data_IF_035225335811
#
_entry.id   IF_035225335811
#
_cell.length_a   1.000
_cell.length_b   1.000
_cell.length_c   1.000
_cell.angle_alpha   90.00
_cell.angle_beta   90.00
_cell.angle_gamma   90.00
#
_symmetry.space_group_name_H-M   'P 1'
#
loop_
_entity.id
_entity.type
_entity.pdbx_description
1 polymer ?
#
# COMPACT_ATOMS: atom_id res chain seq x y z
N UNK A 1 -26.12 39.62 54.38
CA UNK A 1 -25.78 40.60 55.49
C UNK A 1 -25.23 39.26 56.72
N UNK A 2 -24.44 39.52 56.67
CA UNK A 2 -22.94 40.19 56.94
C UNK A 2 -21.29 39.59 56.62
N UNK A 3 -20.86 41.23 56.32
CA UNK A 3 -19.26 40.87 55.68
C UNK A 3 -18.61 41.03 56.79
N UNK A 4 -17.45 41.76 57.40
CA UNK A 4 -16.50 40.79 57.11
C UNK A 4 -15.26 40.93 57.63
N UNK A 5 -13.86 39.99 57.17
CA UNK A 5 -12.35 40.60 57.19
C UNK A 5 -11.78 40.38 58.66
N UNK A 6 -10.30 40.15 59.16
CA UNK A 6 -9.18 39.71 58.12
C UNK A 6 -8.19 39.19 59.28
N UNK A 7 -7.76 38.29 58.61
CA UNK A 7 -6.01 37.90 59.06
C UNK A 7 -4.86 37.21 58.05
N UNK A 8 -4.17 37.87 57.46
CA UNK A 8 -2.87 37.37 56.91
C UNK A 8 -1.83 36.92 58.27
N UNK A 9 -0.85 35.99 58.31
CA UNK A 9 0.11 36.15 57.54
C UNK A 9 0.68 34.72 56.99
N UNK A 10 1.48 34.09 55.55
CA UNK A 10 2.31 33.47 55.64
C UNK A 10 2.47 32.03 56.20
N UNK A 11 2.30 30.91 55.71
CA UNK A 11 2.23 29.40 56.08
C UNK A 11 3.24 28.96 54.54
N UNK A 12 3.95 28.22 54.47
CA UNK A 12 4.59 27.53 52.88
C UNK A 12 3.86 25.78 53.22
N UNK A 13 3.53 25.81 52.34
CA UNK A 13 3.17 24.14 52.30
C UNK A 13 2.95 23.89 50.46
N UNK A 14 3.48 22.77 50.59
CA UNK A 14 3.70 22.18 49.06
C UNK A 14 2.21 21.19 49.34
N UNK A 15 1.50 21.19 48.32
CA UNK A 15 0.57 20.02 47.78
C UNK A 15 0.39 19.76 46.52
N UNK A 16 1.01 18.52 46.16
CA UNK A 16 0.76 17.65 44.87
C UNK A 16 -0.31 18.17 44.18
N UNK A 17 -0.48 17.53 42.90
CA UNK A 17 -0.75 16.99 41.82
C UNK A 17 -2.10 16.88 41.21
N UNK A 18 -2.97 17.49 41.20
CA UNK A 18 -4.25 17.15 39.86
C UNK A 18 -4.54 16.56 38.81
N UNK A 19 -4.30 15.22 38.65
CA UNK A 19 -4.46 14.69 37.51
C UNK A 19 -4.71 14.81 36.16
N UNK A 20 -4.11 15.94 35.30
CA UNK A 20 -4.62 16.25 34.18
C UNK A 20 -5.18 14.47 33.24
N UNK A 21 -6.47 14.22 33.00
CA UNK A 21 -6.72 13.06 31.80
C UNK A 21 -5.79 13.66 30.72
N UNK A 22 -4.82 12.20 30.56
CA UNK A 22 -4.24 12.51 28.73
C UNK A 22 -5.64 12.42 27.89
N UNK A 23 -5.63 13.57 27.22
CA UNK A 23 -6.55 13.28 25.67
C UNK A 23 -5.67 12.52 24.64
N UNK A 24 -5.97 11.80 24.31
CA UNK A 24 -5.05 10.94 23.42
C UNK A 24 -5.22 11.52 22.04
N UNK A 25 -3.83 12.16 21.48
CA UNK A 25 -3.66 12.54 20.24
C UNK A 25 -3.82 11.28 19.23
N UNK A 26 -4.24 11.67 17.80
CA UNK A 26 -4.43 11.28 16.88
C UNK A 26 -3.24 10.37 16.13
N UNK A 27 -3.93 8.87 16.50
CA UNK A 27 -3.37 7.79 15.89
C UNK A 27 -2.64 7.91 14.55
N UNK A 28 -1.76 8.44 14.25
CA UNK A 28 -0.64 8.62 13.13
C UNK A 28 0.13 7.02 13.06
N UNK A 29 0.29 6.58 11.76
CA UNK A 29 0.77 5.17 11.61
C UNK A 29 2.28 5.12 12.07
N UNK A 30 2.90 6.18 12.24
CA UNK A 30 4.23 5.86 12.87
C UNK A 30 4.69 5.62 14.08
N UNK A 31 3.67 5.94 15.47
CA UNK A 31 3.64 5.43 16.40
C UNK A 31 3.51 3.97 16.95
N UNK A 32 2.45 3.26 16.32
CA UNK A 32 2.17 2.09 15.94
C UNK A 32 3.52 1.06 15.53
N UNK A 33 4.27 1.35 14.87
CA UNK A 33 5.36 1.00 14.39
C UNK A 33 6.61 0.82 15.23
N UNK A 34 6.81 1.90 15.73
CA UNK A 34 7.54 2.20 16.85
C UNK A 34 7.52 1.45 18.71
N UNK A 35 6.17 0.46 18.46
CA UNK A 35 5.87 0.16 19.75
C UNK A 35 6.30 -1.29 19.42
N UNK A 36 5.96 -1.85 17.72
CA UNK A 36 6.29 -2.76 17.40
C UNK A 36 7.46 -3.40 17.47
N UNK A 37 8.64 -2.06 17.07
CA UNK A 37 10.28 -2.55 17.31
C UNK A 37 10.61 -3.05 18.39
N UNK A 38 10.05 -2.29 19.15
CA UNK A 38 10.70 -2.73 20.62
C UNK A 38 10.12 -4.06 21.73
N UNK A 39 9.66 -4.58 20.91
CA UNK A 39 8.69 -5.84 21.58
C UNK A 39 9.81 -7.07 20.93
N UNK A 40 10.17 -7.06 19.76
CA UNK A 40 11.15 -8.29 19.67
C UNK A 40 12.08 -8.61 19.60
N UNK A 41 12.73 -8.03 20.48
CA UNK A 41 14.22 -7.85 20.65
C UNK A 41 15.01 -9.43 21.63
N UNK A 42 13.81 -9.87 22.59
CA UNK A 42 13.80 -11.15 23.46
C UNK A 42 14.31 -12.30 23.05
N UNK A 43 13.57 -12.86 21.89
CA UNK A 43 14.00 -14.01 21.56
C UNK A 43 13.33 -14.33 20.10
N UNK A 44 14.25 -13.93 19.02
CA UNK A 44 13.95 -14.25 17.64
C UNK A 44 14.94 -15.87 17.71
N UNK A 45 14.03 -16.91 16.72
CA UNK A 45 14.65 -18.09 16.81
C UNK A 45 16.04 -17.41 15.21
N UNK A 46 17.02 -18.72 15.41
CA UNK A 46 17.66 -18.50 14.25
C UNK A 46 17.28 -18.02 13.04
N UNK A 47 15.97 -18.69 12.41
CA UNK A 47 15.88 -18.42 10.91
C UNK A 47 15.10 -17.41 11.13
N UNK A 48 14.08 -16.66 11.93
CA UNK A 48 13.97 -15.21 11.81
C UNK A 48 14.87 -14.12 11.86
N UNK A 49 16.21 -14.24 12.74
CA UNK A 49 16.87 -13.48 12.76
C UNK A 49 17.95 -13.11 11.37
N UNK A 50 18.13 -14.41 10.47
CA UNK A 50 18.86 -14.61 9.34
C UNK A 50 17.60 -14.30 8.45
N UNK A 51 16.30 -14.27 8.60
CA UNK A 51 15.45 -13.80 7.74
C UNK A 51 15.40 -12.22 7.70
N UNK A 52 15.25 -11.58 8.98
CA UNK A 52 15.70 -10.68 9.37
C UNK A 52 16.63 -9.66 8.65
N UNK A 53 17.71 -10.39 8.44
CA UNK A 53 19.07 -9.36 7.93
C UNK A 53 18.67 -9.56 6.42
N UNK A 54 18.42 -10.63 5.85
CA UNK A 54 17.97 -11.21 4.23
C UNK A 54 17.02 -10.11 3.95
N UNK A 55 16.02 -9.66 5.04
CA UNK A 55 15.10 -8.80 4.03
C UNK A 55 15.60 -7.49 4.09
N UNK A 56 16.38 -7.11 4.97
CA UNK A 56 16.84 -5.58 5.40
C UNK A 56 18.01 -5.46 3.98
N UNK A 57 18.44 -5.98 3.57
CA UNK A 57 18.99 -6.16 2.49
C UNK A 57 18.27 -5.99 1.26
N UNK A 58 17.57 -6.91 1.37
CA UNK A 58 16.50 -6.76 -0.19
C UNK A 58 15.71 -5.89 -0.14
N UNK A 59 15.57 -5.17 1.20
CA UNK A 59 14.76 -3.92 1.53
C UNK A 59 15.35 -2.51 0.81
N UNK A 60 16.72 -2.85 1.27
CA UNK A 60 17.71 -1.76 0.60
C UNK A 60 18.06 -1.16 -0.62
N UNK A 61 17.96 -3.05 -1.08
CA UNK A 61 18.49 -2.69 -2.69
C UNK A 61 17.17 -2.36 -4.03
N UNK A 62 15.82 -3.05 -3.57
CA UNK A 62 14.92 -2.53 -4.23
C UNK A 62 13.84 -1.61 -3.75
N UNK A 63 14.23 -0.63 -2.52
CA UNK A 63 13.13 0.04 -2.06
C UNK A 63 13.98 1.47 -1.85
N UNK A 64 13.76 2.77 -2.03
CA UNK A 64 14.52 4.14 -1.54
C UNK A 64 14.37 3.98 -0.62
N UNK A 65 12.85 4.26 -0.19
CA UNK A 65 11.68 4.49 0.99
C UNK A 65 10.59 3.14 1.71
N UNK A 66 11.47 2.04 2.79
CA UNK A 66 10.89 1.49 3.32
C UNK A 66 10.94 1.37 4.54
N UNK A 67 9.70 0.14 5.35
CA UNK A 67 9.98 -0.15 6.80
C UNK A 67 9.67 -1.60 6.99
N UNK A 68 10.37 -1.99 7.17
CA UNK A 68 10.05 -3.83 7.07
C UNK A 68 10.16 -4.35 8.76
N UNK A 69 9.97 -5.60 8.84
CA UNK A 69 9.98 -6.26 10.07
C UNK A 69 9.33 -7.88 9.71
N UNK A 70 10.42 -9.02 10.39
CA UNK A 70 10.43 -10.39 11.02
C UNK A 70 9.62 -10.45 12.25
N UNK A 71 8.54 -11.08 12.31
CA UNK A 71 7.57 -10.95 13.28
C UNK A 71 7.28 -12.88 13.56
N UNK A 72 7.64 -13.87 14.57
CA UNK A 72 7.39 -14.67 15.17
C UNK A 72 6.15 -14.91 15.32
N UNK A 73 5.22 -15.33 15.01
CA UNK A 73 3.55 -15.24 15.49
C UNK A 73 3.72 -16.70 16.69
N UNK A 74 2.89 -16.60 17.71
CA UNK A 74 2.70 -17.87 18.51
C UNK A 74 2.28 -19.20 17.21
N UNK A 75 1.55 -18.85 16.60
CA UNK A 75 0.87 -19.93 15.94
C UNK A 75 2.04 -21.25 15.03
N UNK A 76 2.86 -20.50 15.69
CA UNK A 76 4.17 -20.92 14.56
C UNK A 76 4.60 -20.53 12.89
N UNK A 77 4.20 -19.68 12.85
CA UNK A 77 4.18 -19.04 11.46
C UNK A 77 5.06 -17.38 12.01
N UNK A 78 6.19 -17.15 10.97
CA UNK A 78 7.19 -16.32 10.89
C UNK A 78 6.68 -14.90 9.72
N UNK A 79 5.85 -14.07 10.05
CA UNK A 79 5.63 -13.14 9.57
C UNK A 79 6.48 -12.14 9.00
N UNK A 80 6.62 -12.25 7.51
CA UNK A 80 7.34 -11.44 6.50
C UNK A 80 6.65 -9.88 6.20
N UNK A 81 7.21 -8.74 6.68
CA UNK A 81 6.33 -7.70 6.95
C UNK A 81 7.26 -6.60 5.85
N UNK A 82 6.99 -5.76 4.48
CA UNK A 82 7.62 -4.54 4.09
C UNK A 82 6.38 -3.81 3.63
N UNK A 83 6.68 -2.50 4.34
CA UNK A 83 5.78 -1.02 3.32
C UNK A 83 6.98 -0.57 2.89
N UNK A 84 6.92 0.00 1.63
CA UNK A 84 7.45 1.13 1.03
C UNK A 84 6.17 2.26 0.36
N UNK A 85 6.85 3.35 0.52
CA UNK A 85 6.21 4.47 0.27
C UNK A 85 6.81 5.72 -0.48
N UNK A 86 6.06 6.61 -1.53
CA UNK A 86 6.92 7.66 -1.77
C UNK A 86 5.77 8.88 -2.07
N UNK A 87 5.91 9.58 -0.92
CA UNK A 87 4.33 10.99 -0.66
C UNK A 87 5.42 12.31 -1.54
N UNK A 88 4.53 12.51 -2.55
CA UNK A 88 5.24 13.76 -3.76
C UNK A 88 3.90 14.56 -3.71
N UNK A 89 3.20 15.39 -2.31
CA UNK A 89 2.01 16.34 -2.72
C UNK A 89 2.25 17.67 -3.39
N UNK A 90 3.23 18.23 -3.47
CA UNK A 90 3.91 19.11 -4.66
C UNK A 90 3.61 18.42 -6.11
N UNK A 91 3.83 17.28 -6.45
CA UNK A 91 3.43 17.54 -7.54
C UNK A 91 2.07 16.23 -7.85
N UNK A 92 1.61 16.27 -6.92
CA UNK A 92 -0.15 16.30 -6.44
C UNK A 92 0.04 14.31 -6.65
N UNK A 93 0.93 13.40 -6.31
CA UNK A 93 0.65 11.91 -6.08
C UNK A 93 0.90 11.58 -4.75
N UNK A 94 1.10 10.19 -4.89
CA UNK A 94 1.11 9.12 -3.81
C UNK A 94 1.19 7.98 -4.12
N UNK A 95 2.29 7.39 -3.41
CA UNK A 95 2.61 5.75 -3.53
C UNK A 95 2.39 4.98 -2.81
N UNK A 96 1.89 3.66 -2.33
CA UNK A 96 2.08 2.89 -1.30
C UNK A 96 2.58 1.97 -1.99
N UNK A 97 2.95 0.86 -1.29
CA UNK A 97 3.43 -0.79 -1.31
C UNK A 97 3.51 -2.00 -0.21
N UNK A 98 2.03 -2.42 0.08
CA UNK A 98 3.25 -3.39 1.27
C UNK A 98 2.75 -4.95 0.97
N UNK A 99 4.02 -5.63 1.55
CA UNK A 99 3.98 -7.28 1.26
C UNK A 99 4.05 -7.96 2.59
N UNK A 100 3.30 -8.82 2.68
CA UNK A 100 3.00 -9.64 3.81
C UNK A 100 3.35 -10.93 3.58
N UNK A 101 3.75 -11.89 3.69
CA UNK A 101 4.15 -12.80 3.88
C UNK A 101 4.11 -13.56 5.06
N UNK A 102 3.47 -14.96 4.98
CA UNK A 102 3.50 -15.79 6.05
C UNK A 102 4.10 -17.22 6.36
N UNK A 103 5.28 -17.51 6.37
CA UNK A 103 5.97 -18.75 6.40
C UNK A 103 5.80 -19.50 7.76
N UNK A 104 4.78 -20.94 7.34
CA UNK A 104 4.78 -21.55 8.32
C UNK A 104 4.80 -22.48 8.28
N UNK A 105 5.85 -22.82 9.59
CA UNK A 105 7.13 -24.02 9.82
C UNK A 105 6.65 -25.26 10.31
N UNK A 106 5.26 -25.47 10.31
CA UNK A 106 5.11 -26.55 10.49
C UNK A 106 4.56 -27.52 9.23
N UNK A 107 4.43 -26.66 8.19
CA UNK A 107 3.67 -27.19 6.80
C UNK A 107 5.02 -26.79 6.02
N UNK A 108 5.80 -26.18 6.06
CA UNK A 108 6.95 -25.59 5.43
C UNK A 108 6.69 -25.21 4.06
N UNK A 109 5.23 -23.92 4.37
CA UNK A 109 5.36 -23.02 2.98
C UNK A 109 4.94 -22.02 3.53
N UNK A 110 5.54 -21.33 2.24
CA UNK A 110 5.09 -19.70 2.36
C UNK A 110 3.44 -19.21 1.44
N UNK A 111 3.00 -18.25 2.34
CA UNK A 111 1.63 -17.53 1.57
C UNK A 111 1.92 -16.58 1.52
N UNK A 112 1.27 -15.46 0.83
CA UNK A 112 1.57 -13.65 0.80
C UNK A 112 0.10 -13.12 0.28
N UNK A 113 0.64 -12.06 0.51
CA UNK A 113 -0.18 -10.79 -0.18
C UNK A 113 0.29 -9.67 -0.14
N UNK A 114 0.27 -8.72 -1.40
CA UNK A 114 1.07 -7.71 -2.21
C UNK A 114 0.11 -6.87 -2.51
N UNK A 115 0.18 -5.76 -2.06
CA UNK A 115 -0.93 -4.75 -2.15
C UNK A 115 -0.35 -3.22 -2.52
N UNK A 116 -0.09 -2.68 -3.82
CA UNK A 116 -0.36 -1.56 -4.63
C UNK A 116 -1.06 -0.60 -4.29
N UNK A 117 -1.03 0.45 -3.87
CA UNK A 117 -2.03 2.29 -3.84
C UNK A 117 -1.56 3.13 -4.43
N UNK A 118 -1.68 3.79 -5.39
CA UNK A 118 -1.30 4.85 -6.08
C UNK A 118 -2.13 5.67 -6.38
N UNK A 119 -1.91 6.81 -6.09
CA UNK A 119 -3.26 7.81 -6.13
C UNK A 119 -2.64 9.27 -6.72
N UNK A 120 -3.33 9.93 -7.86
CA UNK A 120 -2.62 11.14 -9.02
C UNK A 120 -4.23 11.45 -8.87
N UNK A 121 -4.18 13.17 -8.11
CA UNK A 121 -5.28 13.94 -8.07
C UNK A 121 -4.54 15.28 -8.62
N UNK A 122 -4.01 15.80 -9.85
CA UNK A 122 -4.04 16.90 -10.52
C UNK A 122 -4.56 16.56 -11.33
N UNK A 123 -5.64 17.76 -11.70
CA UNK A 123 -6.60 18.05 -12.48
C UNK A 123 -7.73 16.99 -12.39
N UNK A 124 -7.77 15.87 -11.60
CA UNK A 124 -8.62 15.03 -11.82
C UNK A 124 -8.45 14.15 -10.34
N UNK A 125 -9.11 12.71 -10.21
CA UNK A 125 -8.55 11.39 -9.61
C UNK A 125 -8.68 10.29 -9.85
N UNK A 126 -7.27 9.50 -9.79
CA UNK A 126 -7.01 8.66 -10.61
C UNK A 126 -6.17 8.03 -9.91
N UNK A 127 -6.69 6.90 -9.00
CA UNK A 127 -6.51 5.54 -8.72
C UNK A 127 -6.15 4.66 -8.56
N UNK A 128 -5.31 3.72 -8.53
CA UNK A 128 -4.81 2.20 -8.76
C UNK A 128 -4.67 1.90 -7.73
N UNK A 129 -5.72 0.41 -7.66
CA UNK A 129 -5.81 -0.32 -6.26
C UNK A 129 -5.69 -1.62 -7.17
N UNK A 130 -4.26 -2.56 -6.58
CA UNK A 130 -4.22 -3.14 -7.24
C UNK A 130 -3.50 -5.16 -5.83
N UNK A 131 -4.26 -6.22 -5.69
CA UNK A 131 -3.58 -6.92 -4.96
C UNK A 131 -3.40 -8.10 -5.90
N UNK A 132 -1.88 -8.97 -4.90
CA UNK A 132 -1.81 -10.16 -5.48
C UNK A 132 -1.75 -11.21 -4.60
N UNK A 133 -2.29 -12.44 -4.48
CA UNK A 133 -2.11 -13.42 -3.19
C UNK A 133 -1.10 -14.18 -4.31
N UNK A 134 -0.46 -14.40 -2.87
CA UNK A 134 1.03 -15.68 -3.41
C UNK A 134 0.00 -17.06 -2.59
N UNK A 135 -0.59 -18.02 -2.94
CA UNK A 135 -1.24 -19.31 -2.67
C UNK A 135 -0.28 -20.30 -1.99
N UNK A 136 -0.20 -21.04 -1.06
CA UNK A 136 0.74 -21.83 -0.51
C UNK A 136 1.63 -22.90 -0.96
N UNK A 137 2.70 -22.04 -1.03
CA UNK A 137 4.32 -22.62 -1.84
C UNK A 137 5.00 -23.41 -1.09
N UNK A 138 4.82 -24.67 -1.36
CA UNK A 138 6.19 -25.82 -0.69
C UNK A 138 7.82 -24.86 -0.75
N UNK A 139 8.27 -24.68 0.44
CA UNK A 139 9.67 -24.51 -0.02
C UNK A 139 10.07 -24.73 1.73
N UNK A 140 11.56 -24.87 1.26
CA UNK A 140 12.74 -25.02 2.98
C UNK A 140 13.11 -24.09 3.44
N UNK A 141 12.85 -24.38 4.92
CA UNK A 141 13.02 -23.51 6.12
C UNK A 141 14.38 -22.85 5.89
N UNK A 142 14.76 -21.89 4.53
CA UNK A 142 15.94 -21.46 4.20
C UNK A 142 15.44 -20.12 3.97
N UNK A 143 16.42 -19.08 5.18
CA UNK A 143 16.61 -17.95 4.77
C UNK A 143 16.59 -17.01 3.56
N UNK A 144 17.52 -17.96 2.90
CA UNK A 144 18.16 -17.17 1.77
C UNK A 144 16.99 -17.68 0.38
N UNK A 145 16.55 -18.85 0.52
CA UNK A 145 15.46 -19.29 -0.56
C UNK A 145 14.27 -18.92 -0.06
N UNK A 146 13.97 -17.71 1.24
CA UNK A 146 12.54 -17.92 1.03
C UNK A 146 12.55 -16.39 0.81
N UNK A 147 13.56 -15.55 0.82
CA UNK A 147 13.94 -14.33 0.32
C UNK A 147 14.14 -14.29 -1.33
N UNK A 148 14.88 -15.48 -1.94
CA UNK A 148 15.12 -15.62 -3.41
C UNK A 148 13.36 -15.56 -4.25
N UNK A 149 12.64 -16.44 -3.18
CA UNK A 149 11.07 -16.71 -3.66
C UNK A 149 10.41 -15.47 -3.83
N UNK A 150 10.63 -14.76 -2.72
CA UNK A 150 9.71 -13.12 -2.13
C UNK A 150 10.35 -12.36 -3.51
N UNK A 151 11.98 -12.18 -3.86
CA UNK A 151 12.10 -11.00 -4.65
C UNK A 151 11.64 -11.91 -6.17
N UNK A 152 11.30 -12.85 -6.39
CA UNK A 152 10.63 -13.52 -8.00
C UNK A 152 9.11 -13.05 -8.26
N UNK A 153 8.77 -13.47 -6.44
CA UNK A 153 7.02 -12.69 -6.78
C UNK A 153 7.15 -11.15 -6.70
N UNK A 154 7.55 -10.59 -6.41
CA UNK A 154 7.54 -8.97 -6.50
C UNK A 154 8.58 -8.86 -8.00
N UNK A 155 9.05 -9.47 -8.45
CA UNK A 155 9.65 -8.94 -9.86
C UNK A 155 8.61 -9.26 -10.72
N UNK A 156 8.00 -10.41 -10.92
CA UNK A 156 7.16 -11.17 -11.52
C UNK A 156 6.12 -10.20 -11.72
N UNK A 157 5.83 -9.84 -10.40
CA UNK A 157 4.50 -8.85 -10.71
C UNK A 157 4.55 -7.64 -11.34
N UNK A 158 5.77 -7.05 -10.80
CA UNK A 158 6.02 -5.90 -11.47
C UNK A 158 5.86 -5.64 -12.77
N UNK A 159 6.30 -6.59 -13.10
CA UNK A 159 6.45 -7.17 -14.65
C UNK A 159 5.22 -7.15 -15.15
N UNK A 160 4.09 -8.16 -14.33
CA UNK A 160 2.79 -7.78 -14.48
C UNK A 160 1.99 -6.74 -14.64
N UNK A 161 2.04 -5.65 -13.91
CA UNK A 161 1.51 -4.98 -13.86
C UNK A 161 2.01 -3.74 -14.37
N UNK A 162 3.52 -3.61 -14.97
CA UNK A 162 3.79 -2.95 -16.13
C UNK A 162 2.96 -3.07 -17.39
N UNK A 163 2.82 -4.76 -17.74
CA UNK A 163 2.49 -5.17 -19.16
C UNK A 163 1.06 -4.90 -18.76
N UNK A 164 0.16 -4.74 -18.05
CA UNK A 164 -1.01 -4.99 -17.41
C UNK A 164 -1.21 -3.09 -17.81
N UNK A 165 -0.89 -2.39 -17.50
CA UNK A 165 -0.68 -1.09 -18.47
C UNK A 165 -0.94 -0.79 -19.82
N UNK A 166 0.48 -1.40 -20.54
CA UNK A 166 0.14 -1.54 -21.82
C UNK A 166 -1.13 -2.30 -22.51
N UNK A 167 -1.09 -3.27 -22.12
CA UNK A 167 -2.41 -3.73 -22.28
C UNK A 167 -3.76 -3.05 -22.56
N UNK A 168 -3.99 -2.26 -21.25
CA UNK A 168 -4.95 -1.03 -21.38
C UNK A 168 -5.16 -0.23 -21.65
N UNK A 169 -3.79 0.20 -22.33
CA UNK A 169 -3.38 1.52 -23.14
C UNK A 169 -3.95 1.27 -24.82
N UNK A 170 -3.25 0.45 -24.89
CA UNK A 170 -3.36 -0.09 -26.47
C UNK A 170 -4.50 -1.07 -26.96
N UNK A 171 -5.26 -1.33 -25.84
CA UNK A 171 -6.57 -2.24 -26.17
C UNK A 171 -7.61 -1.57 -25.71
N UNK A 172 -7.97 -2.23 -24.57
CA UNK A 172 -8.94 -1.96 -23.33
C UNK A 172 -9.83 -0.29 -23.80
N UNK A 173 -8.92 0.59 -23.55
CA UNK A 173 -9.15 2.39 -23.52
C UNK A 173 -9.37 2.25 -24.74
N UNK A 174 -8.92 1.86 -25.87
CA UNK A 174 -9.37 2.52 -27.41
C UNK A 174 -10.69 1.48 -27.75
N UNK A 175 -10.67 0.48 -27.40
CA UNK A 175 -12.22 -0.06 -27.51
C UNK A 175 -13.43 0.35 -26.72
N UNK A 176 -12.74 1.02 -25.69
CA UNK A 176 -14.39 2.31 -24.98
C UNK A 176 -14.24 3.55 -26.03
N UNK A 177 -13.08 3.85 -25.93
CA UNK A 177 -13.39 5.09 -27.03
C UNK A 177 -12.65 5.66 -27.96
N UNK A 178 -12.49 5.56 -29.19
CA UNK A 178 -11.95 6.26 -30.30
C UNK A 178 -11.23 7.50 -30.45
N UNK A 179 -10.39 7.52 -30.42
CA UNK A 179 -9.37 8.76 -30.67
C UNK A 179 -9.87 9.87 -31.91
N UNK A 180 -10.60 8.84 -32.90
CA UNK A 180 -10.99 9.08 -34.14
C UNK A 180 -11.91 8.35 -34.52
N UNK A 181 -12.97 8.82 -35.21
CA UNK A 181 -14.37 8.30 -35.82
C UNK A 181 -13.32 7.26 -36.90
N UNK A 182 -14.71 6.08 -37.41
CA UNK A 182 -13.60 4.83 -38.40
C UNK A 182 -13.33 5.43 -39.75
N UNK A 183 -13.72 6.60 -40.31
CA UNK A 183 -13.08 7.73 -41.14
C UNK A 183 -12.11 8.15 -41.19
N UNK A 184 -11.46 7.83 -39.76
CA UNK A 184 -9.83 8.92 -38.76
C UNK A 184 -10.37 10.16 -39.62
N UNK A 185 -10.78 10.93 -39.62
CA UNK A 185 -11.55 12.65 -39.11
C UNK A 185 -12.25 13.27 -38.56
N UNK A 186 -12.09 14.19 -38.18
CA UNK A 186 -12.85 14.66 -36.94
C UNK A 186 -14.22 14.65 -37.89
N UNK A 187 -15.08 14.86 -36.69
CA UNK A 187 -17.14 14.72 -37.21
C UNK A 187 -17.12 16.41 -37.79
N UNK A 188 -17.77 16.44 -38.90
CA UNK A 188 -17.47 17.57 -39.89
C UNK A 188 -19.20 18.26 -39.16
N UNK A 189 -19.75 18.34 -38.52
CA UNK A 189 -20.91 18.73 -37.86
C UNK A 189 -21.93 19.36 -38.80
N UNK A 190 -21.36 20.53 -39.66
CA UNK A 190 -22.25 20.74 -40.57
C UNK A 190 -22.78 19.39 -41.20
N UNK A 191 -22.28 18.44 -41.79
CA UNK A 191 -23.25 17.53 -42.36
C UNK A 191 -23.43 16.71 -41.69
N UNK A 192 -23.38 16.35 -40.47
CA UNK A 192 -24.35 16.06 -39.71
C UNK A 192 -25.91 15.65 -39.92
N UNK A 193 -25.93 17.02 -39.94
CA UNK A 193 -27.81 17.22 -39.89
C UNK A 193 -28.10 17.30 -41.30
N UNK A 194 -27.26 16.92 -42.41
CA UNK A 194 -27.94 16.41 -43.81
C UNK A 194 -27.53 15.30 -43.65
N UNK A 195 -26.77 14.01 -43.10
CA UNK A 195 -26.71 12.67 -42.76
C UNK A 195 -28.00 11.85 -42.56
N UNK A 196 -29.23 11.75 -44.02
CA UNK A 196 -30.24 11.07 -43.89
C UNK A 196 -30.12 9.37 -43.54
N UNK A 197 -29.42 9.52 -42.23
CA UNK A 197 -29.21 8.15 -42.04
C UNK A 197 -30.32 6.63 -42.07
N UNK A 198 -31.62 7.58 -42.49
CA UNK A 198 -32.66 6.67 -42.75
C UNK A 198 -33.07 5.63 -43.90
N UNK A 199 -31.88 6.87 -44.65
CA UNK A 199 -32.30 6.09 -46.22
C UNK A 199 -31.12 5.02 -46.65
N UNK A 200 -29.61 5.17 -46.31
CA UNK A 200 -28.72 4.26 -46.12
C UNK A 200 -28.81 2.95 -45.40
N UNK A 201 -29.64 2.80 -44.27
CA UNK A 201 -29.50 2.00 -43.60
C UNK A 201 -30.17 0.88 -43.67
N UNK A 202 -31.31 1.57 -44.93
CA UNK A 202 -32.20 0.22 -45.15
C UNK A 202 -31.98 -0.48 -46.50
N UNK A 203 -30.88 -0.02 -46.75
CA UNK A 203 -30.32 -0.85 -48.18
C UNK A 203 -29.92 -2.32 -48.30
N UNK A 204 -29.74 -2.86 -46.91
CA UNK A 204 -29.27 -4.20 -46.90
C UNK A 204 -29.47 -4.81 -47.95
N UNK A 205 -29.30 -5.31 -49.05
CA UNK A 205 -29.88 -6.26 -49.87
C UNK A 205 -28.40 -7.73 -49.75
N UNK A 206 -29.05 -8.82 -49.37
CA UNK A 206 -28.44 -10.12 -48.94
C UNK A 206 -27.08 -10.23 -49.85
#
# INVERSE_FOLDING_TARGET
>A
MCNPTPSNPNTKTSCTSAAQRPTLPCSTPIYQIYALKTLTHDHLSPLSASLSKNLTTHAHEHYANSTHAVIPTANGTIAIQLAAYKYSPANFWNGRLRTTYLYHLATTTLTGTLKCDVHYYEDGNVRLLSTKTLPPTAMAASAGEIMKAVARVERGWQEELNRGFGRLSEGEFKSLRRQLPVTRQKVEWEKVTSYRAGKEIGGGRR
#
